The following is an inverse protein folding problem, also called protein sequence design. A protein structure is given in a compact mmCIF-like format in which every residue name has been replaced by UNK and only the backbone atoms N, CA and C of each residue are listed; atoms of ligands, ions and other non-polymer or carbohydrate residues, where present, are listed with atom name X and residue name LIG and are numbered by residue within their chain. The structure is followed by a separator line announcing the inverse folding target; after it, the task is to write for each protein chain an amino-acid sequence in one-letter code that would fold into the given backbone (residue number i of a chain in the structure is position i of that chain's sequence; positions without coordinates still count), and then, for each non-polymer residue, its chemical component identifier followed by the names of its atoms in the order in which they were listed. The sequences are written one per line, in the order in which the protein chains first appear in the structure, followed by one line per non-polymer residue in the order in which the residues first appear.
data_IF_684023318402
#
_entry.id   IF_684023318402
#
_cell.length_a   1.000
_cell.length_b   1.000
_cell.length_c   1.000
_cell.angle_alpha   90.00
_cell.angle_beta   90.00
_cell.angle_gamma   90.00
#
_symmetry.space_group_name_H-M   'P 1'
#
loop_
_entity.id
_entity.type
_entity.pdbx_description
1 polymer ?
#
# COMPACT_ATOMS: atom_id res chain seq x y z
N UNK A 1 -24.39 18.87 -23.15
CA UNK A 1 -22.88 19.44 -22.97
C UNK A 1 -22.23 18.50 -22.16
N UNK A 2 -21.99 17.04 -23.05
CA UNK A 2 -21.08 16.03 -22.16
C UNK A 2 -20.14 16.14 -21.63
N UNK A 3 -19.50 16.05 -20.49
CA UNK A 3 -18.59 15.94 -19.47
C UNK A 3 -17.65 15.24 -19.84
N UNK A 4 -16.41 15.72 -20.26
CA UNK A 4 -15.51 15.26 -20.32
C UNK A 4 -14.92 14.19 -19.74
N UNK A 5 -14.98 12.85 -19.91
CA UNK A 5 -14.55 11.32 -19.17
C UNK A 5 -13.77 12.11 -18.03
N UNK A 6 -14.08 12.49 -17.08
CA UNK A 6 -13.35 12.60 -15.98
C UNK A 6 -12.47 10.74 -16.05
N UNK A 7 -11.14 10.55 -15.98
CA UNK A 7 -10.50 9.81 -16.10
C UNK A 7 -10.62 9.03 -14.82
N UNK A 8 -10.89 7.86 -14.63
CA UNK A 8 -11.14 6.98 -13.39
C UNK A 8 -9.95 6.67 -12.71
N UNK A 9 -9.10 7.59 -12.10
CA UNK A 9 -8.08 7.34 -11.65
C UNK A 9 -7.68 6.35 -10.38
N UNK A 10 -8.51 6.15 -9.80
CA UNK A 10 -8.89 5.09 -8.54
C UNK A 10 -8.29 4.05 -9.12
N UNK A 11 -9.33 3.48 -10.66
CA UNK A 11 -9.09 2.16 -11.55
C UNK A 11 -7.64 1.78 -11.85
N UNK A 12 -7.36 3.06 -12.18
CA UNK A 12 -5.55 3.26 -12.72
C UNK A 12 -4.35 3.27 -11.09
N UNK A 13 -4.68 3.74 -10.13
CA UNK A 13 -4.24 3.20 -9.17
C UNK A 13 -4.19 1.86 -8.57
N UNK A 14 -5.26 1.53 -8.71
CA UNK A 14 -5.38 -0.12 -7.89
C UNK A 14 -4.92 -0.73 -9.02
N UNK A 15 -4.84 -0.64 -10.45
CA UNK A 15 -4.24 -1.97 -10.79
C UNK A 15 -3.10 -1.75 -11.12
N UNK A 16 -2.18 -0.33 -10.46
CA UNK A 16 -0.87 -0.07 -10.53
C UNK A 16 -0.23 -1.03 -9.22
N UNK A 17 -0.80 -0.82 -7.86
CA UNK A 17 -1.32 -0.97 -6.66
C UNK A 17 -0.92 -2.26 -6.92
N UNK A 18 -2.08 -2.96 -7.57
CA UNK A 18 -2.16 -4.77 -7.60
C UNK A 18 -0.87 -4.97 -8.31
N UNK A 19 -0.26 -4.79 -9.66
CA UNK A 19 0.81 -5.06 -10.54
C UNK A 19 2.18 -5.20 -9.72
N UNK A 20 2.08 -3.96 -9.00
CA UNK A 20 3.21 -3.75 -7.92
C UNK A 20 3.60 -4.60 -6.69
N UNK A 21 2.11 -4.66 -6.18
CA UNK A 21 1.79 -5.93 -4.76
C UNK A 21 2.73 -7.04 -5.39
N UNK A 22 1.80 -7.70 -6.46
CA UNK A 22 2.38 -9.20 -7.17
C UNK A 22 4.15 -9.03 -7.48
N UNK A 23 4.44 -8.01 -8.28
CA UNK A 23 6.08 -7.77 -8.36
C UNK A 23 6.67 -7.91 -7.51
N UNK A 24 6.53 -7.55 -6.13
CA UNK A 24 7.06 -7.32 -4.82
C UNK A 24 7.47 -8.68 -4.62
N UNK A 25 6.00 -9.48 -4.58
CA UNK A 25 5.79 -10.56 -4.06
C UNK A 25 7.13 -11.75 -4.88
N UNK A 26 7.09 -11.41 -6.21
CA UNK A 26 7.68 -12.50 -6.82
C UNK A 26 9.00 -12.15 -6.84
N UNK A 27 10.11 -10.64 -7.17
CA UNK A 27 11.13 -10.30 -6.14
C UNK A 27 11.27 -11.24 -4.96
N UNK A 28 10.69 -10.95 -3.74
CA UNK A 28 10.88 -11.41 -2.67
C UNK A 28 10.78 -12.47 -2.50
N UNK A 29 10.31 -13.77 -3.30
CA UNK A 29 10.47 -15.24 -3.50
C UNK A 29 11.39 -15.15 -4.20
N UNK A 30 11.99 -14.42 -4.93
CA UNK A 30 13.25 -14.73 -6.38
C UNK A 30 14.79 -14.59 -5.07
N UNK A 31 14.35 -13.78 -4.22
CA UNK A 31 15.59 -13.54 -2.93
C UNK A 31 15.70 -14.75 -2.25
N UNK A 32 14.65 -15.80 -1.96
CA UNK A 32 14.88 -16.92 -1.87
C UNK A 32 16.19 -18.10 -2.49
N UNK A 33 16.03 -17.83 -3.91
CA UNK A 33 16.54 -18.49 -5.29
C UNK A 33 18.53 -17.90 -5.68
N UNK A 34 19.26 -18.65 -5.95
CA UNK A 34 20.06 -18.47 -6.43
C UNK A 34 20.00 -17.08 -7.60
N UNK A 35 19.22 -16.01 -7.36
CA UNK A 35 19.06 -15.03 -8.21
C UNK A 35 20.14 -13.99 -7.94
N UNK A 36 20.96 -13.40 -8.96
CA UNK A 36 22.19 -12.20 -8.83
C UNK A 36 21.54 -11.09 -7.71
N UNK A 37 22.07 -10.89 -6.95
CA UNK A 37 21.78 -9.96 -6.07
C UNK A 37 22.02 -8.62 -6.65
N UNK A 38 22.65 -8.08 -7.69
CA UNK A 38 22.38 -6.33 -8.72
C UNK A 38 21.47 -6.54 -8.98
N UNK A 39 20.26 -7.41 -10.23
CA UNK A 39 19.54 -7.74 -10.21
C UNK A 39 18.30 -7.55 -9.37
N UNK A 40 18.38 -8.21 -8.23
CA UNK A 40 17.34 -7.99 -6.84
C UNK A 40 16.84 -6.89 -6.54
N UNK A 41 18.19 -5.82 -6.43
CA UNK A 41 18.68 -4.46 -5.74
C UNK A 41 18.31 -3.62 -6.45
N UNK A 42 18.05 -3.72 -8.22
CA UNK A 42 17.45 -2.61 -8.99
C UNK A 42 15.92 -3.06 -9.19
N UNK A 43 15.74 -4.34 -9.07
CA UNK A 43 14.38 -4.44 -9.23
C UNK A 43 13.34 -4.07 -7.93
N UNK A 44 13.93 -3.91 -6.72
CA UNK A 44 13.38 -3.43 -5.56
C UNK A 44 13.72 -1.74 -5.29
N UNK A 45 14.44 -1.06 -6.21
CA UNK A 45 14.89 0.01 -6.33
C UNK A 45 13.28 0.68 -7.14
N UNK A 46 13.46 0.52 -8.42
CA UNK A 46 12.25 0.34 -8.78
C UNK A 46 10.70 0.60 -8.61
N UNK A 47 11.01 -0.97 -7.77
CA UNK A 47 9.21 -1.10 -7.13
C UNK A 47 9.34 -0.11 -6.01
N UNK A 48 10.35 0.78 -5.42
CA UNK A 48 10.20 1.45 -4.48
C UNK A 48 9.77 2.66 -4.54
N UNK A 49 10.20 2.75 -5.99
CA UNK A 49 9.70 4.59 -6.32
C UNK A 49 8.38 4.47 -7.13
N UNK A 50 8.00 3.55 -7.67
CA UNK A 50 6.46 3.02 -7.93
C UNK A 50 5.59 3.07 -6.46
N UNK A 51 5.93 2.20 -5.69
CA UNK A 51 5.44 2.54 -4.62
C UNK A 51 5.27 3.76 -3.51
N UNK A 52 6.35 4.82 -3.67
CA UNK A 52 6.09 5.78 -3.24
C UNK A 52 5.27 6.60 -3.96
N UNK A 53 4.94 6.50 -5.46
CA UNK A 53 4.51 7.59 -6.24
C UNK A 53 2.82 6.81 -5.57
N UNK A 54 2.42 6.02 -5.27
CA UNK A 54 1.30 5.33 -5.12
C UNK A 54 0.79 5.65 -3.50
N UNK A 55 1.74 5.80 -2.90
CA UNK A 55 1.32 6.51 -1.29
C UNK A 55 1.14 8.15 -1.50
N UNK A 56 1.80 8.71 -2.56
CA UNK A 56 1.79 10.19 -2.62
C UNK A 56 0.50 10.54 -2.87
N UNK A 57 0.13 9.27 -4.29
CA UNK A 57 -1.63 9.71 -5.05
C UNK A 57 -2.61 9.10 -4.04
N UNK A 58 -2.29 8.05 -2.74
CA UNK A 58 -3.16 7.90 -1.68
C UNK A 58 -3.34 9.04 -0.67
N UNK A 59 -2.28 9.79 -0.24
CA UNK A 59 -2.23 10.98 0.74
C UNK A 59 -3.16 11.78 0.11
N UNK A 60 -2.79 12.21 -1.21
CA UNK A 60 -3.08 12.84 -2.09
C UNK A 60 -5.28 13.14 -1.65
N UNK A 61 -5.03 11.94 -2.14
CA UNK A 61 -6.79 11.57 -2.14
C UNK A 61 -7.91 11.64 -1.28
N UNK A 62 -6.90 10.83 0.30
CA UNK A 62 -7.07 11.07 1.35
C UNK A 62 -7.39 13.05 2.39
N UNK A 63 -6.98 13.58 1.82
CA UNK A 63 -6.63 14.89 1.77
C UNK A 63 -7.89 15.39 1.33
N UNK A 64 -7.93 14.91 0.13
CA UNK A 64 -9.37 15.92 -1.09
C UNK A 64 -10.76 15.15 -0.37
N UNK A 65 -10.59 13.97 -0.14
CA UNK A 65 -12.19 13.53 0.64
C UNK A 65 -12.18 13.39 2.30
N UNK A 66 -11.43 14.13 2.57
CA UNK A 66 -11.35 14.51 4.22
C UNK A 66 -11.21 15.85 4.70
N UNK A 67 -11.34 16.41 3.28
CA UNK A 67 -11.53 18.37 3.25
C UNK A 67 -12.88 18.67 3.81
N UNK A 68 -13.21 19.28 5.10
CA UNK A 68 -14.06 19.90 5.47
C UNK A 68 -15.35 20.24 4.58
N UNK A 69 -16.58 19.81 4.61
CA UNK A 69 -17.31 21.41 3.89
C UNK A 69 -16.73 22.50 4.30
N UNK A 70 -16.56 23.58 3.68
CA UNK A 70 -16.29 25.45 4.26
C UNK A 70 -16.65 24.88 5.86
N UNK A 71 -15.90 25.44 6.64
CA UNK A 71 -16.31 26.09 7.52
C UNK A 71 -15.81 25.85 8.69
N UNK A 72 -15.25 24.26 9.07
CA UNK A 72 -15.44 23.62 10.29
C UNK A 72 -13.82 23.36 10.52
N UNK A 73 -12.76 23.69 11.30
CA UNK A 73 -11.49 23.69 12.15
C UNK A 73 -10.91 22.48 11.30
N UNK A 74 -9.44 22.42 12.41
CA UNK A 74 -8.36 22.36 11.90
C UNK A 74 -8.48 20.46 11.09
N UNK A 75 -7.77 20.29 10.44
CA UNK A 75 -8.05 18.72 9.21
C UNK A 75 -7.70 17.52 10.55
N UNK A 76 -9.35 17.22 11.38
CA UNK A 76 -8.65 16.06 11.80
C UNK A 76 -8.06 14.72 10.96
N UNK A 77 -7.11 14.20 11.89
CA UNK A 77 -6.53 13.14 11.46
C UNK A 77 -7.30 12.26 11.39
N UNK A 78 -6.95 11.47 10.12
CA UNK A 78 -8.13 10.56 9.65
C UNK A 78 -7.90 9.23 10.65
N UNK A 79 -9.06 8.99 11.49
CA UNK A 79 -9.72 7.95 12.47
C UNK A 79 -8.78 6.91 11.13
N UNK A 80 -7.82 5.98 11.91
CA UNK A 80 -6.96 5.10 11.34
C UNK A 80 -7.90 3.89 11.09
N UNK A 81 -8.68 4.05 12.99
CA UNK A 81 -9.64 2.20 12.95
C UNK A 81 -10.99 2.34 11.98
N UNK A 82 -11.46 3.81 11.70
CA UNK A 82 -12.71 3.98 11.09
C UNK A 82 -12.48 3.97 9.78
N UNK A 83 -11.24 3.90 9.05
CA UNK A 83 -10.79 3.52 7.76
C UNK A 83 -10.46 1.99 7.63
N UNK A 84 -9.80 1.17 8.61
CA UNK A 84 -9.96 -0.41 8.80
C UNK A 84 -11.33 -0.97 8.78
N UNK A 85 -12.03 -0.39 9.11
CA UNK A 85 -13.76 -0.83 9.69
C UNK A 85 -14.06 -0.87 8.00
N UNK A 86 -13.75 -0.13 7.03
CA UNK A 86 -14.11 -0.12 5.99
C UNK A 86 -13.85 -1.44 4.75
N UNK A 87 -12.62 -2.00 5.62
CA UNK A 87 -11.87 -3.30 4.96
C UNK A 87 -13.00 -4.64 5.08
N UNK A 88 -13.05 -5.33 3.91
CA UNK A 88 -13.90 -6.17 4.73
C UNK A 88 -12.88 -7.47 5.26
N UNK A 89 -13.24 -8.02 6.46
CA UNK A 89 -12.76 -8.90 6.78
C UNK A 89 -11.99 -10.48 6.25
N UNK A 90 -11.79 -10.68 5.43
CA UNK A 90 -11.19 -11.54 4.83
C UNK A 90 -9.41 -10.90 4.05
N UNK A 91 -9.87 -9.36 3.69
CA UNK A 91 -8.56 -8.56 3.15
C UNK A 91 -7.70 -8.25 4.42
N UNK A 92 -9.00 -7.93 5.26
CA UNK A 92 -8.28 -7.10 5.96
C UNK A 92 -7.37 -8.07 7.25
N UNK A 93 -7.67 -9.42 7.37
CA UNK A 93 -6.91 -10.68 7.68
C UNK A 93 -5.71 -10.88 6.98
N UNK A 94 -5.81 -11.00 6.00
CA UNK A 94 -4.83 -11.54 5.15
C UNK A 94 -3.49 -10.04 5.08
N UNK A 95 -4.26 -8.92 5.16
CA UNK A 95 -3.29 -7.59 5.33
C UNK A 95 -2.50 -8.03 6.87
N UNK A 96 -3.16 -8.61 8.01
CA UNK A 96 -2.61 -8.49 9.23
C UNK A 96 -1.63 -9.52 8.89
N UNK A 97 -1.74 -10.42 8.28
CA UNK A 97 -0.92 -11.43 7.91
C UNK A 97 0.18 -11.37 7.08
N UNK A 98 0.39 -10.48 6.18
CA UNK A 98 1.09 -10.21 5.29
C UNK A 98 2.07 -8.88 6.14
N UNK A 99 1.63 -8.47 7.28
CA UNK A 99 2.34 -6.73 8.31
C UNK A 99 3.16 -8.35 9.71
N UNK A 100 2.88 -9.17 9.98
CA UNK A 100 3.45 -10.26 10.84
C UNK A 100 4.06 -10.96 10.10
N UNK A 101 4.06 -11.11 8.99
CA UNK A 101 5.16 -11.67 8.23
C UNK A 101 6.62 -10.88 7.81
N UNK A 102 6.01 -10.04 7.23
CA UNK A 102 7.31 -8.72 7.46
C UNK A 102 7.87 -8.47 8.46
N UNK A 103 7.18 -8.42 9.60
CA UNK A 103 8.09 -7.86 10.62
C UNK A 103 8.76 -9.34 11.34
N UNK A 104 7.94 -10.29 11.07
CA UNK A 104 9.19 -11.70 10.67
C UNK A 104 10.45 -11.92 10.64
N UNK A 105 9.65 -11.92 9.30
CA UNK A 105 11.31 -11.20 8.50
C UNK A 105 12.27 -10.17 8.59
N UNK A 106 12.09 -8.57 9.36
CA UNK A 106 12.62 -8.15 9.77
C UNK A 106 13.41 -8.73 11.07
N UNK A 107 12.42 -9.14 12.32
CA UNK A 107 13.28 -9.49 12.99
C UNK A 107 14.48 -10.59 12.65
N UNK A 108 13.90 -11.49 11.43
CA UNK A 108 14.81 -12.97 11.47
C UNK A 108 16.07 -12.30 10.66
N UNK A 109 16.16 -10.74 9.91
CA UNK A 109 17.40 -10.90 9.23
C UNK A 109 18.27 -9.45 10.48
N UNK A 110 17.78 -9.46 11.67
CA UNK A 110 18.34 -8.62 12.17
C UNK A 110 19.10 -9.71 13.35
N UNK A 111 18.45 -10.64 13.53
CA UNK A 111 18.97 -11.87 14.54
C UNK A 111 20.18 -13.00 13.77
N UNK A 112 20.23 -12.70 12.21
CA UNK A 112 20.86 -13.88 12.00
C UNK A 112 21.94 -12.92 11.01
N UNK A 113 21.74 -11.83 11.04
CA UNK A 113 23.24 -10.86 10.62
C UNK A 113 24.03 -11.11 8.80
N UNK A 114 22.66 -11.40 8.34
CA UNK A 114 23.38 -11.91 6.78
C UNK A 114 23.38 -10.71 6.07
N UNK A 115 24.83 -10.85 5.54
CA UNK A 115 25.39 -9.75 5.15
C UNK A 115 25.08 -9.98 3.55
N UNK A 116 24.86 -8.79 2.59
CA UNK A 116 24.30 -8.58 1.23
C UNK A 116 22.93 -9.07 0.81
N UNK A 117 22.32 -10.78 0.95
CA UNK A 117 20.97 -10.99 0.58
C UNK A 117 20.54 -10.88 1.48
N UNK A 118 20.83 -10.23 2.74
CA UNK A 118 19.50 -9.75 3.85
C UNK A 118 18.74 -8.51 3.62
N UNK A 119 20.04 -7.60 2.98
CA UNK A 119 19.69 -6.26 3.17
C UNK A 119 18.65 -6.54 1.86
N UNK A 120 18.74 -6.99 0.41
CA UNK A 120 18.05 -7.13 -0.63
C UNK A 120 16.26 -8.18 -0.33
N UNK A 121 16.74 -9.06 0.62
CA UNK A 121 15.72 -9.78 0.97
C UNK A 121 14.35 -8.67 2.29
N UNK A 122 15.34 -8.14 2.82
CA UNK A 122 14.55 -7.17 3.99
C UNK A 122 13.85 -5.92 3.16
N UNK A 123 14.40 -5.48 2.06
CA UNK A 123 13.98 -4.62 1.50
C UNK A 123 12.61 -5.11 0.32
N UNK A 124 12.97 -6.29 0.00
CA UNK A 124 12.01 -6.73 -0.85
C UNK A 124 10.40 -7.00 -0.07
N UNK A 125 10.70 -7.43 1.43
CA UNK A 125 9.54 -7.93 2.27
C UNK A 125 9.31 -6.96 2.44
N UNK A 126 9.68 -5.62 3.00
CA UNK A 126 9.14 -4.17 3.03
C UNK A 126 8.07 -3.67 1.77
N UNK A 127 8.51 -3.89 0.70
CA UNK A 127 8.14 -3.89 -0.25
C UNK A 127 6.53 -4.09 -0.95
N UNK A 128 6.25 -5.20 -0.25
CA UNK A 128 4.95 -5.86 0.34
C UNK A 128 4.01 -4.99 1.02
N UNK A 129 4.60 -4.12 2.25
CA UNK A 129 3.68 -2.81 2.85
C UNK A 129 3.17 -2.06 1.84
N UNK A 130 4.08 -1.12 1.67
CA UNK A 130 4.34 0.05 0.99
C UNK A 130 3.25 -0.59 -0.45
N UNK A 131 3.56 -1.49 -0.65
CA UNK A 131 2.05 -1.98 -2.13
C UNK A 131 0.85 -2.26 -1.53
N UNK A 132 0.65 -3.36 -0.61
CA UNK A 132 -0.90 -2.96 -0.06
C UNK A 132 -1.70 -2.38 0.38
N UNK A 133 -0.84 -1.28 1.42
CA UNK A 133 -1.45 -0.24 1.85
C UNK A 133 -2.01 0.47 0.80
N UNK A 134 -1.15 1.12 -0.34
CA UNK A 134 -2.40 1.40 -1.26
C UNK A 134 -3.41 0.75 -2.26
N UNK A 135 -3.01 -0.64 -2.17
CA UNK A 135 -3.78 -1.81 -2.84
C UNK A 135 -5.03 -1.76 -1.81
N UNK A 136 -5.42 -1.51 -0.31
CA UNK A 136 -6.25 -1.81 0.48
C UNK A 136 -6.91 -0.36 0.26
N UNK A 137 -6.56 0.97 0.29
CA UNK A 137 -6.83 1.83 0.05
C UNK A 137 -7.69 2.45 -1.25
N UNK A 138 -7.38 1.99 -2.31
CA UNK A 138 -7.69 2.32 -3.70
C UNK A 138 -9.24 0.97 -3.65
N UNK A 139 -8.84 -0.32 -3.41
CA UNK A 139 -9.64 -1.10 -3.51
C UNK A 139 -10.94 -1.15 -3.05
N UNK A 140 -10.84 -1.04 -1.52
CA UNK A 140 -11.91 -1.00 -0.61
C UNK A 140 -12.44 0.62 0.13
N UNK A 141 -11.24 1.22 0.04
CA UNK A 141 -11.84 2.56 0.96
C UNK A 141 -11.98 3.63 0.14
N UNK A 142 -10.95 3.98 -0.67
CA UNK A 142 -11.65 4.90 -1.23
C UNK A 142 -13.30 4.71 -2.25
N UNK A 143 -13.09 3.66 -2.81
CA UNK A 143 -14.99 3.52 -3.28
C UNK A 143 -15.95 3.71 -2.29
N UNK A 144 -15.79 3.29 -0.99
CA UNK A 144 -17.21 3.39 0.47
C UNK A 144 -16.61 4.96 0.21
N UNK A 145 -15.89 5.48 0.69
CA UNK A 145 -15.73 7.18 0.84
C UNK A 145 -16.53 7.91 0.28
N UNK A 146 -16.51 7.51 -1.40
CA UNK A 146 -17.47 8.20 -2.41
C UNK A 146 -18.64 8.33 -2.48
N UNK A 147 -19.12 6.80 -2.40
CA UNK A 147 -20.22 6.56 -2.52
C UNK A 147 -21.23 6.88 -1.18
N UNK A 148 -20.46 7.94 -0.37
CA UNK A 148 -20.69 8.37 0.82
C UNK A 148 -21.03 7.13 2.01
N UNK A 149 -20.51 6.25 1.91
CA UNK A 149 -20.82 5.05 3.07
C UNK A 149 -19.53 5.51 3.96
N UNK A 150 -19.33 6.34 4.14
CA UNK A 150 -18.32 6.83 5.44
C UNK A 150 -18.78 6.39 6.84
N UNK A 151 -17.74 5.71 7.31
CA UNK A 151 -18.42 6.07 8.96
C UNK A 151 -19.63 7.08 9.56
N UNK A 152 -20.82 6.78 9.68
CA UNK A 152 -21.74 7.71 10.15
C UNK A 152 -21.19 8.13 11.52
N UNK A 153 -20.49 10.01 11.07
CA UNK A 153 -20.61 10.75 12.59
C UNK A 153 -21.28 10.41 13.62
N UNK A 154 -20.37 10.45 14.65
CA UNK A 154 -21.70 9.78 16.14
C UNK A 154 -22.08 11.51 16.44
#
# INVERSE_FOLDING_TARGET
MSSPKQRDWGKIFRRAATIGFAASAVLHLATFTPFPPAYAAAGALALLAGAFVLLAAMIARLRVVGAPARGEGPVRLVDWRALMALIPEGPRRAGVAVIAYVLFNLALSLFLGDEGVGSVRLLSGHLLLFYLIPLMYFRFVEPRLRDGDGPSRP
#
